data_IF_434021687883
#
_entry.id   IF_434021687883
#
_cell.length_a   1.000
_cell.length_b   1.000
_cell.length_c   1.000
_cell.angle_alpha   90.00
_cell.angle_beta   90.00
_cell.angle_gamma   90.00
#
_symmetry.space_group_name_H-M   'P 1'
#
loop_
_entity.id
_entity.type
_entity.pdbx_description
1 polymer ?
#
# COMPACT_ATOMS: atom_id res chain seq x y z
N UNK A 1 -4.84 -16.12 4.92
CA UNK A 1 -5.27 -15.18 3.77
C UNK A 1 -5.30 -13.62 4.62
N UNK A 2 -4.71 -12.75 4.63
CA UNK A 2 -4.71 -11.78 5.69
C UNK A 2 -5.67 -10.55 4.64
N UNK A 3 -6.59 -9.85 5.48
CA UNK A 3 -7.36 -9.02 4.99
C UNK A 3 -7.15 -7.57 6.18
N UNK A 4 -6.62 -6.35 5.66
CA UNK A 4 -6.01 -5.45 5.99
C UNK A 4 -6.87 -4.27 5.96
N UNK A 5 -7.97 -3.57 7.01
CA UNK A 5 -8.71 -2.55 6.78
C UNK A 5 -7.97 -1.51 7.73
N UNK A 6 -8.49 -0.18 7.12
CA UNK A 6 -7.92 0.86 7.78
C UNK A 6 -9.17 1.06 8.97
N UNK A 7 -8.64 1.50 10.32
CA UNK A 7 -9.32 1.45 11.40
C UNK A 7 -10.63 2.59 11.09
N UNK A 8 -11.74 2.66 11.73
CA UNK A 8 -12.49 3.74 11.77
C UNK A 8 -11.94 5.10 12.60
N UNK A 9 -12.02 6.08 11.65
CA UNK A 9 -11.49 7.37 12.22
C UNK A 9 -10.05 7.37 12.35
N UNK A 10 -9.22 6.75 11.53
CA UNK A 10 -7.66 6.64 11.47
C UNK A 10 -8.26 8.36 10.11
N UNK A 11 -6.88 9.13 11.22
CA UNK A 11 -6.16 10.39 10.15
C UNK A 11 -4.90 10.36 9.79
N UNK A 12 -4.72 10.76 8.14
CA UNK A 12 -3.54 10.06 7.60
C UNK A 12 -4.16 10.10 5.79
N UNK A 13 -2.86 9.84 4.84
CA UNK A 13 -3.02 9.85 3.88
C UNK A 13 -2.99 8.15 3.21
N UNK A 14 -3.40 8.24 2.64
CA UNK A 14 -4.01 6.67 1.92
C UNK A 14 -2.04 5.94 1.63
N UNK A 15 -0.98 6.86 1.48
CA UNK A 15 0.44 6.64 1.35
C UNK A 15 0.92 6.18 2.54
N UNK A 16 0.43 7.05 3.79
CA UNK A 16 1.02 6.23 4.83
C UNK A 16 0.48 5.68 5.46
N UNK A 17 -0.58 5.26 5.24
CA UNK A 17 -1.31 3.79 6.14
C UNK A 17 -0.75 2.89 5.39
N UNK A 18 -0.80 2.80 3.81
CA UNK A 18 -0.51 1.72 3.10
C UNK A 18 0.81 1.11 3.00
N UNK A 19 1.58 1.95 3.27
CA UNK A 19 3.51 2.06 3.47
C UNK A 19 3.94 0.69 5.00
N UNK A 20 3.10 2.14 6.05
CA UNK A 20 2.72 1.30 7.10
C UNK A 20 2.30 0.32 7.43
N UNK A 21 1.47 -0.67 7.08
CA UNK A 21 1.30 -1.69 7.07
C UNK A 21 1.87 -2.56 6.21
N UNK A 22 2.82 -1.91 5.09
CA UNK A 22 3.57 -3.02 4.26
C UNK A 22 5.06 -3.47 4.79
N UNK A 23 5.42 -2.30 6.09
CA UNK A 23 6.47 -1.69 7.14
C UNK A 23 6.24 -3.35 7.59
N UNK A 24 4.97 -3.13 8.67
CA UNK A 24 5.04 -4.34 9.71
C UNK A 24 4.87 -5.69 8.88
N UNK A 25 4.28 -5.65 7.44
CA UNK A 25 4.86 -7.26 7.03
C UNK A 25 5.97 -7.92 6.89
N UNK A 26 6.87 -6.68 6.51
CA UNK A 26 8.44 -7.15 6.84
C UNK A 26 8.79 -7.11 7.98
N UNK A 27 8.34 -6.24 8.88
CA UNK A 27 9.16 -6.60 10.00
C UNK A 27 8.43 -8.04 11.04
N UNK A 28 7.58 -8.55 10.37
CA UNK A 28 6.98 -9.91 10.78
C UNK A 28 7.86 -10.72 9.82
N UNK A 29 8.42 -10.26 8.93
CA UNK A 29 9.61 -10.97 8.52
C UNK A 29 9.23 -12.33 6.92
N UNK A 30 8.28 -11.38 6.70
CA UNK A 30 7.65 -11.28 5.19
C UNK A 30 8.64 -10.71 4.11
N UNK A 31 8.46 -11.53 3.32
CA UNK A 31 9.46 -10.85 1.74
C UNK A 31 7.89 -9.99 0.85
N UNK A 32 8.08 -9.04 0.73
CA UNK A 32 7.08 -8.22 -0.55
C UNK A 32 7.73 -8.16 -1.76
N UNK A 33 7.22 -9.19 -2.67
CA UNK A 33 7.81 -9.79 -3.79
C UNK A 33 7.24 -8.79 -4.80
N UNK A 34 6.24 -8.76 -4.35
CA UNK A 34 5.37 -7.59 -5.61
C UNK A 34 4.39 -6.93 -5.39
N UNK A 35 4.26 -5.56 -5.40
CA UNK A 35 3.01 -4.39 -5.17
C UNK A 35 2.07 -4.31 -6.34
N UNK A 36 1.02 -4.14 -5.90
CA UNK A 36 0.29 -4.21 -7.45
C UNK A 36 -1.55 -3.05 -7.15
N UNK A 37 -1.18 -2.15 -7.99
CA UNK A 37 -2.48 -0.69 -7.29
C UNK A 37 -3.09 0.07 -8.50
N UNK A 38 -3.99 0.34 -8.43
CA UNK A 38 -4.42 1.08 -9.10
C UNK A 38 -4.32 2.62 -9.14
N UNK A 39 -4.02 2.95 -7.50
CA UNK A 39 -3.15 4.47 -7.84
C UNK A 39 -1.79 4.35 -7.14
N UNK A 40 -1.21 5.55 -7.28
CA UNK A 40 0.13 6.11 -6.95
C UNK A 40 0.22 5.67 -5.09
N UNK A 41 -1.12 6.00 -4.97
CA UNK A 41 -0.74 5.75 -3.41
C UNK A 41 -0.70 4.39 -2.73
N UNK A 42 -1.14 3.14 -3.88
CA UNK A 42 -1.01 2.30 -3.45
C UNK A 42 0.33 1.89 -3.58
N UNK A 43 1.07 2.10 -4.05
CA UNK A 43 3.09 2.21 -4.37
C UNK A 43 3.39 2.77 -3.72
N UNK A 44 3.50 3.95 -3.79
CA UNK A 44 4.17 4.59 -3.12
C UNK A 44 4.50 4.41 -1.38
N UNK A 45 5.79 5.10 -1.14
CA UNK A 45 6.15 4.73 0.03
C UNK A 45 6.53 3.50 0.76
N UNK A 46 8.10 3.37 1.08
CA UNK A 46 8.71 2.68 1.50
C UNK A 46 7.81 1.98 3.13
N UNK A 47 8.06 0.19 2.47
CA UNK A 47 8.73 -0.70 1.55
C UNK A 47 7.49 -0.56 0.59
N UNK A 48 8.28 -0.25 -0.57
CA UNK A 48 7.16 -0.23 -1.97
C UNK A 48 7.15 -2.09 -2.44
N UNK A 49 8.03 -3.11 -2.29
CA UNK A 49 7.46 -4.14 -2.86
C UNK A 49 9.25 -4.60 -3.67
N UNK A 50 9.74 -5.57 -4.31
CA UNK A 50 10.42 -5.76 -5.42
C UNK A 50 9.95 -5.50 -6.18
N UNK A 51 8.72 -5.08 -6.82
CA UNK A 51 8.36 -5.27 -7.80
C UNK A 51 7.13 -4.16 -8.01
N UNK A 52 7.03 -3.45 -8.48
CA UNK A 52 5.52 -2.50 -8.32
C UNK A 52 4.81 -2.59 -9.82
N UNK A 53 3.23 -2.14 -9.77
CA UNK A 53 2.47 -2.84 -11.19
C UNK A 53 1.44 -1.31 -10.45
N UNK A 54 1.45 -0.25 -11.51
CA UNK A 54 0.32 0.76 -11.43
C UNK A 54 -0.89 -0.35 -12.99
N UNK A 55 -1.55 -0.19 -12.44
CA UNK A 55 -3.19 -0.37 -13.34
C UNK A 55 -3.60 1.07 -13.57
N UNK A 56 -4.14 1.27 -14.30
CA UNK A 56 -4.97 2.34 -15.19
C UNK A 56 -6.45 2.51 -14.72
N UNK A 57 -6.90 3.47 -13.86
CA UNK A 57 -7.82 4.25 -13.70
C UNK A 57 -8.00 5.55 -13.80
N UNK A 58 -8.88 5.44 -14.89
CA UNK A 58 -9.61 7.08 -15.26
C UNK A 58 -10.14 8.05 -14.52
N UNK A 59 -10.77 7.16 -13.50
CA UNK A 59 -12.45 7.96 -12.64
C UNK A 59 -11.80 8.36 -11.61
N UNK A 60 -10.83 8.38 -10.93
CA UNK A 60 -10.71 9.43 -10.08
C UNK A 60 -9.13 9.23 -9.55
N UNK A 61 -8.50 10.43 -8.92
CA UNK A 61 -6.96 10.31 -8.36
C UNK A 61 -7.41 10.40 -6.54
N UNK A 62 -6.39 9.80 -5.97
CA UNK A 62 -5.60 10.10 -4.52
C UNK A 62 -4.62 10.44 -4.54
N UNK A 63 -4.67 11.38 -4.07
CA UNK A 63 -3.78 11.95 -3.19
C UNK A 63 -2.70 11.88 -2.00
#
# INVERSE_FOLDING_TARGET
MNLLLKQPGFKGSAVTYKSGERQQLQDAGYVIVGNIGDQWSDILGAPEGARTFKLPDPMYYIG
#
